data_IF_020716181231
#
_entry.id   IF_020716181231
#
_cell.length_a   1.000
_cell.length_b   1.000
_cell.length_c   1.000
_cell.angle_alpha   90.00
_cell.angle_beta   90.00
_cell.angle_gamma   90.00
#
_symmetry.space_group_name_H-M   'P 1'
#
loop_
_entity.id
_entity.type
_entity.pdbx_description
1 polymer ?
#
# COMPACT_ATOMS: atom_id res chain seq x y z
N UNK A 1 23.23 7.86 -17.21
CA UNK A 1 22.15 8.10 -18.08
C UNK A 1 20.84 7.35 -17.57
N UNK A 2 19.78 8.14 -17.26
CA UNK A 2 18.51 7.54 -17.03
C UNK A 2 17.78 7.63 -18.55
N UNK A 3 17.06 6.42 -18.87
CA UNK A 3 16.09 6.33 -19.60
C UNK A 3 15.01 6.04 -19.36
N UNK A 4 13.80 6.61 -19.91
CA UNK A 4 12.45 7.00 -20.35
C UNK A 4 11.97 6.99 -21.28
N UNK A 5 10.42 6.04 -20.69
CA UNK A 5 9.85 5.87 -22.23
C UNK A 5 8.85 7.12 -22.90
N UNK A 6 8.45 6.61 -23.70
CA UNK A 6 7.97 8.14 -24.87
C UNK A 6 6.15 8.68 -23.66
N UNK A 7 6.04 8.15 -23.04
CA UNK A 7 5.10 8.87 -21.52
C UNK A 7 5.35 9.85 -20.80
N UNK A 8 7.17 9.66 -20.35
CA UNK A 8 7.25 10.26 -19.31
C UNK A 8 7.93 9.41 -18.65
N UNK A 9 7.64 8.36 -18.15
CA UNK A 9 8.03 7.21 -16.75
C UNK A 9 9.37 7.11 -17.28
N UNK A 10 10.49 7.09 -15.63
CA UNK A 10 11.54 6.34 -16.20
C UNK A 10 11.37 5.08 -15.61
N UNK A 11 12.55 4.22 -16.67
CA UNK A 11 12.54 3.25 -16.98
C UNK A 11 13.50 2.47 -16.07
N UNK A 12 12.42 1.54 -14.91
CA UNK A 12 13.35 1.24 -14.16
C UNK A 12 13.57 -0.57 -14.68
N UNK A 13 14.87 -0.34 -14.32
CA UNK A 13 15.55 -1.89 -13.85
C UNK A 13 14.79 -2.84 -13.18
N UNK A 14 14.44 -4.39 -13.32
CA UNK A 14 13.96 -5.74 -12.75
C UNK A 14 14.16 -5.27 -11.05
N UNK A 15 15.31 -4.74 -11.05
CA UNK A 15 15.69 -4.75 -9.19
C UNK A 15 15.16 -3.63 -8.74
N UNK A 16 15.22 -2.69 -9.41
CA UNK A 16 14.21 -1.04 -8.85
C UNK A 16 12.87 -1.54 -8.78
N UNK A 17 12.50 -2.21 -10.01
CA UNK A 17 10.81 -2.48 -9.68
C UNK A 17 10.61 -3.55 -8.83
N UNK A 18 11.27 -4.14 -8.55
CA UNK A 18 10.91 -5.85 -7.19
C UNK A 18 11.23 -4.66 -5.97
N UNK A 19 11.69 -3.83 -5.95
CA UNK A 19 12.25 -2.93 -4.51
C UNK A 19 10.81 -1.81 -4.20
N UNK A 20 10.22 -1.35 -5.71
CA UNK A 20 9.61 -0.42 -6.18
C UNK A 20 8.07 -1.10 -5.38
N UNK A 21 7.83 -2.67 -5.53
CA UNK A 21 6.63 -3.60 -5.41
C UNK A 21 6.77 -4.18 -3.97
N UNK A 22 7.91 -4.51 -3.61
CA UNK A 22 8.17 -4.77 -2.23
C UNK A 22 7.84 -3.76 -1.49
N UNK A 23 8.19 -2.44 -1.66
CA UNK A 23 7.42 -0.89 -0.73
C UNK A 23 6.38 -0.78 -0.71
N UNK A 24 5.60 -1.42 -1.72
CA UNK A 24 4.16 -0.67 -1.95
C UNK A 24 3.47 -1.79 -1.55
N UNK A 25 3.77 -3.01 -1.17
CA UNK A 25 3.64 -4.31 -0.48
C UNK A 25 3.67 -3.98 0.95
N UNK A 26 4.37 -3.70 1.25
CA UNK A 26 4.71 -3.40 2.53
C UNK A 26 4.00 -2.07 3.26
N UNK A 27 3.62 -0.70 2.38
CA UNK A 27 2.59 -0.07 2.88
C UNK A 27 0.91 -0.59 3.08
N UNK A 28 0.82 -1.06 1.81
CA UNK A 28 -0.43 -1.70 1.54
C UNK A 28 -1.36 -2.81 3.04
N UNK A 29 0.06 -3.68 3.53
CA UNK A 29 0.27 -4.41 4.49
C UNK A 29 -0.38 -4.01 5.63
N UNK A 30 0.55 -2.57 5.97
CA UNK A 30 1.38 -1.85 6.90
C UNK A 30 -0.55 -1.13 7.20
N UNK A 31 -0.81 -0.58 6.48
CA UNK A 31 -2.32 0.01 5.83
C UNK A 31 -3.89 -0.83 6.29
N UNK A 32 -3.47 -2.01 5.72
CA UNK A 32 -4.36 -3.38 6.23
C UNK A 32 -4.65 -3.30 7.93
N UNK A 33 -3.33 -3.36 8.01
CA UNK A 33 -3.45 -3.72 9.60
C UNK A 33 -3.96 -2.46 10.52
N UNK A 34 -3.52 -1.39 9.92
CA UNK A 34 -4.11 -0.16 10.83
C UNK A 34 -5.87 -0.22 10.98
N UNK A 35 -6.10 -0.70 9.55
CA UNK A 35 -7.20 -0.86 9.14
C UNK A 35 -8.56 -1.94 10.44
N UNK A 36 -7.59 -3.14 10.19
CA UNK A 36 -7.72 -4.02 10.88
C UNK A 36 -7.59 -3.67 12.66
N UNK A 37 -6.80 -3.03 13.17
CA UNK A 37 -7.25 -2.36 14.36
C UNK A 37 -7.78 -1.55 14.81
N UNK A 38 -8.21 -0.20 13.88
CA UNK A 38 -9.59 0.27 14.46
C UNK A 38 -10.68 -0.67 13.84
N UNK A 39 -11.12 -1.38 13.25
CA UNK A 39 -12.07 -2.25 13.16
C UNK A 39 -12.03 -2.82 14.56
N UNK A 40 -11.18 -3.58 14.65
CA UNK A 40 -11.19 -4.00 16.12
C UNK A 40 -11.96 -3.48 17.32
N UNK A 41 -11.03 -2.14 17.57
CA UNK A 41 -11.41 -0.95 18.27
C UNK A 41 -12.75 -0.59 18.48
N UNK A 42 -13.42 -0.32 17.15
CA UNK A 42 -14.51 0.60 17.07
C UNK A 42 -16.00 -1.10 17.12
N UNK A 43 -15.83 -2.04 16.86
CA UNK A 43 -16.37 -3.33 17.25
C UNK A 43 -16.00 -3.32 18.81
N UNK A 44 -15.03 -3.36 19.40
CA UNK A 44 -15.12 -3.36 21.07
C UNK A 44 -15.95 -2.40 21.40
N UNK A 45 -16.16 -1.22 21.33
CA UNK A 45 -16.73 0.60 21.60
C UNK A 45 -17.80 0.15 21.26
N UNK A 46 -18.84 -0.85 20.49
CA UNK A 46 -20.05 -1.70 20.28
C UNK A 46 -20.39 -0.66 19.10
N UNK A 47 -19.41 -0.23 18.48
CA UNK A 47 -19.77 0.47 16.98
C UNK A 47 -19.41 -0.52 15.40
N UNK A 48 -20.54 -0.96 14.73
CA UNK A 48 -20.20 -1.54 13.85
C UNK A 48 -19.73 -0.43 12.93
N UNK A 49 -18.31 -1.05 12.25
CA UNK A 49 -17.81 -0.37 11.21
C UNK A 49 -18.06 -0.91 9.80
N UNK A 50 -18.84 -2.04 9.81
CA UNK A 50 -19.38 -1.91 8.47
C UNK A 50 -20.78 -1.67 8.12
N UNK A 51 -21.38 -0.92 8.94
CA UNK A 51 -22.46 0.15 8.69
C UNK A 51 -22.55 1.34 8.53
N UNK A 52 -21.61 1.90 8.57
CA UNK A 52 -20.95 3.10 7.64
C UNK A 52 -20.53 3.60 6.55
#
# INVERSE_FOLDING_TARGET
MEVYYPDGQKFLTTVELNQAMAKEKRRANEEQQRADRLTAKLKKLGVNPEAI
#
